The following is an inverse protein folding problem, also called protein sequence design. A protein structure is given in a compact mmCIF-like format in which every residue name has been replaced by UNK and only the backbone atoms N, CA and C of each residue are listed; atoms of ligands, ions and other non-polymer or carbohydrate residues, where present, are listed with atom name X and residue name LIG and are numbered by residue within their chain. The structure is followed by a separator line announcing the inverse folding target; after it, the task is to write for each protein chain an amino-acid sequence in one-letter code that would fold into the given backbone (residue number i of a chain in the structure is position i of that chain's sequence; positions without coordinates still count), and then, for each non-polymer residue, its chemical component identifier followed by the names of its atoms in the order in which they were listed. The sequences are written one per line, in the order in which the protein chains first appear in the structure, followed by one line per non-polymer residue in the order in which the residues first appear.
data_IF_512218972310
#
_entry.id   IF_512218972310
#
_cell.length_a   1.000
_cell.length_b   1.000
_cell.length_c   1.000
_cell.angle_alpha   90.00
_cell.angle_beta   90.00
_cell.angle_gamma   90.00
#
_symmetry.space_group_name_H-M   'P 1'
#
loop_
_entity.id
_entity.type
_entity.pdbx_description
1 polymer ?
2 non-polymer ?
3 non-polymer ?
4 non-polymer ?
5 non-polymer ?
6 water ?
#
# COMPACT_ATOMS: atom_id res chain seq x y z
N UNK A 7 -25.46 14.70 12.88
CA UNK A 7 -23.96 14.66 13.10
C UNK A 7 -23.30 16.04 12.85
N UNK A 8 -22.72 16.63 13.91
CA UNK A 8 -22.28 18.05 13.90
C UNK A 8 -20.75 18.20 13.88
N UNK A 9 -20.23 18.94 12.89
CA UNK A 9 -18.76 19.09 12.68
C UNK A 9 -18.37 20.47 12.14
N UNK A 10 -17.07 20.83 12.21
CA UNK A 10 -16.65 22.14 11.69
C UNK A 10 -17.11 22.35 10.25
N UNK A 11 -17.53 23.56 9.90
CA UNK A 11 -17.96 23.81 8.54
C UNK A 11 -16.74 23.92 7.63
N UNK A 12 -16.71 23.15 6.53
CA UNK A 12 -15.63 23.49 5.62
C UNK A 12 -15.91 24.87 5.03
N UNK A 13 -14.88 25.66 4.87
CA UNK A 13 -15.02 26.97 4.22
C UNK A 13 -14.07 26.99 3.04
N UNK A 14 -14.68 27.31 1.92
CA UNK A 14 -14.07 27.17 0.62
C UNK A 14 -12.95 28.17 0.38
N UNK A 15 -12.97 29.32 1.07
CA UNK A 15 -11.89 30.30 1.00
C UNK A 15 -10.84 30.14 2.11
N UNK A 16 -10.99 29.12 2.95
CA UNK A 16 -9.95 28.72 3.90
C UNK A 16 -9.53 27.25 3.50
N UNK A 17 -8.38 27.11 2.87
CA UNK A 17 -7.89 25.77 2.64
C UNK A 17 -7.43 25.12 3.96
N UNK A 18 -7.48 23.78 4.00
CA UNK A 18 -7.06 22.92 5.12
C UNK A 18 -5.52 23.00 5.29
N UNK A 19 -4.87 22.67 4.20
CA UNK A 19 -3.45 22.57 4.09
C UNK A 19 -3.10 23.47 2.94
N UNK A 20 -2.24 24.48 3.13
CA UNK A 20 -1.71 25.33 2.04
C UNK A 20 -0.28 24.98 1.66
N UNK A 21 0.29 24.03 2.39
CA UNK A 21 1.70 23.68 2.30
C UNK A 21 1.97 22.52 1.36
N UNK A 22 0.92 21.74 1.06
CA UNK A 22 1.11 20.55 0.25
C UNK A 22 0.02 20.48 -0.83
N UNK A 23 0.33 19.74 -1.87
CA UNK A 23 -0.63 19.42 -2.95
C UNK A 23 -1.60 18.37 -2.36
N UNK A 24 -2.90 18.65 -2.39
CA UNK A 24 -3.90 17.72 -1.79
C UNK A 24 -4.83 17.04 -2.81
N UNK A 25 -4.63 17.36 -4.05
CA UNK A 25 -5.32 16.73 -5.18
C UNK A 25 -4.39 16.59 -6.37
N UNK A 26 -4.39 15.45 -7.07
CA UNK A 26 -3.56 15.26 -8.23
C UNK A 26 -4.16 15.95 -9.44
N UNK A 27 -3.36 16.09 -10.51
CA UNK A 27 -4.00 16.75 -11.69
C UNK A 27 -5.08 15.97 -12.40
N UNK A 28 -5.32 14.73 -12.03
CA UNK A 28 -6.47 14.00 -12.50
C UNK A 28 -7.53 13.87 -11.42
N UNK A 29 -7.52 14.79 -10.47
CA UNK A 29 -8.56 14.94 -9.45
C UNK A 29 -8.70 13.76 -8.49
N UNK A 30 -7.60 13.10 -8.22
CA UNK A 30 -7.56 12.12 -7.09
C UNK A 30 -7.06 12.79 -5.86
N UNK A 31 -7.76 12.66 -4.75
CA UNK A 31 -7.26 13.19 -3.46
C UNK A 31 -5.88 12.60 -3.13
N UNK A 32 -5.04 13.49 -2.64
CA UNK A 32 -3.79 13.09 -1.96
C UNK A 32 -3.97 13.24 -0.45
N UNK A 33 -3.89 12.11 0.25
CA UNK A 33 -4.33 11.94 1.59
C UNK A 33 -3.27 12.34 2.62
N UNK A 34 -3.53 13.53 3.19
CA UNK A 34 -2.78 14.17 4.31
C UNK A 34 -3.67 14.45 5.51
N UNK A 35 -3.07 14.46 6.72
CA UNK A 35 -3.81 14.90 7.90
C UNK A 35 -4.28 16.33 7.71
N UNK A 36 -5.54 16.56 8.00
CA UNK A 36 -6.19 17.81 7.88
C UNK A 36 -7.01 17.93 6.62
N UNK A 37 -6.98 16.92 5.74
CA UNK A 37 -7.81 16.93 4.54
C UNK A 37 -9.14 16.23 4.70
N UNK A 38 -9.26 15.38 5.73
CA UNK A 38 -10.40 14.55 5.92
C UNK A 38 -11.00 14.66 7.31
N UNK A 39 -12.31 14.56 7.36
CA UNK A 39 -13.05 14.42 8.64
C UNK A 39 -13.33 12.93 8.79
N UNK A 40 -12.62 12.28 9.66
CA UNK A 40 -12.77 10.82 9.76
C UNK A 40 -14.14 10.38 10.22
N UNK A 41 -14.86 11.23 10.94
CA UNK A 41 -16.18 10.85 11.42
C UNK A 41 -17.15 10.72 10.24
N UNK A 42 -17.00 11.62 9.26
CA UNK A 42 -17.80 11.45 8.07
C UNK A 42 -17.49 10.22 7.31
N UNK A 43 -16.21 9.99 6.99
CA UNK A 43 -15.78 8.77 6.27
C UNK A 43 -16.15 7.46 6.97
N UNK A 44 -15.99 7.43 8.28
CA UNK A 44 -16.30 6.23 9.01
C UNK A 44 -17.78 5.87 8.83
N UNK A 45 -18.63 6.86 8.92
CA UNK A 45 -20.07 6.65 8.73
C UNK A 45 -20.37 6.12 7.34
N UNK A 46 -19.77 6.73 6.33
CA UNK A 46 -20.04 6.30 4.98
C UNK A 46 -19.65 4.86 4.80
N UNK A 47 -18.46 4.48 5.30
CA UNK A 47 -17.97 3.11 5.11
C UNK A 47 -18.67 2.08 5.97
N UNK A 48 -19.09 2.51 7.18
CA UNK A 48 -19.87 1.56 8.02
C UNK A 48 -21.25 1.28 7.45
N UNK A 49 -21.81 2.30 6.81
CA UNK A 49 -23.14 2.09 6.15
C UNK A 49 -23.11 1.03 5.09
N UNK A 50 -21.97 0.80 4.44
CA UNK A 50 -21.79 -0.31 3.53
C UNK A 50 -21.22 -1.56 4.14
N UNK A 51 -21.09 -1.62 5.44
CA UNK A 51 -20.54 -2.80 6.08
C UNK A 51 -19.23 -3.20 5.46
N UNK A 52 -18.38 -2.22 5.29
CA UNK A 52 -17.08 -2.47 4.52
C UNK A 52 -16.18 -3.44 5.20
N UNK A 53 -15.63 -4.39 4.44
CA UNK A 53 -14.59 -5.31 4.91
C UNK A 53 -13.34 -5.04 4.18
N UNK A 54 -12.29 -4.88 4.93
CA UNK A 54 -10.96 -4.59 4.36
C UNK A 54 -10.03 -5.80 4.60
N UNK A 55 -9.39 -6.28 3.51
CA UNK A 55 -8.48 -7.36 3.57
C UNK A 55 -7.09 -6.74 3.62
N UNK A 56 -6.17 -7.27 4.43
CA UNK A 56 -4.81 -6.73 4.53
C UNK A 56 -3.91 -7.92 4.26
N UNK A 57 -3.12 -7.85 3.20
CA UNK A 57 -2.19 -8.93 2.81
C UNK A 57 -0.78 -8.59 3.22
N UNK A 58 -0.04 -9.57 3.73
CA UNK A 58 1.30 -9.37 4.18
C UNK A 58 2.04 -10.67 3.95
N UNK A 59 3.26 -10.61 3.45
CA UNK A 59 4.06 -11.82 3.24
C UNK A 59 5.06 -11.87 4.36
N UNK A 60 5.20 -13.04 4.99
CA UNK A 60 6.26 -13.26 5.99
C UNK A 60 6.93 -14.58 5.67
N UNK A 61 7.98 -14.53 4.83
CA UNK A 61 8.68 -15.72 4.28
C UNK A 61 10.07 -15.73 4.91
N UNK A 62 10.50 -16.90 5.38
CA UNK A 62 11.83 -17.01 6.03
C UNK A 62 11.95 -16.19 7.32
N UNK A 63 13.03 -15.41 7.52
CA UNK A 63 13.25 -14.62 8.71
C UNK A 63 12.20 -13.55 9.04
N UNK A 64 11.49 -13.13 8.00
CA UNK A 64 10.44 -12.12 8.12
C UNK A 64 9.24 -12.48 8.97
N UNK A 65 9.11 -13.75 9.39
CA UNK A 65 8.10 -14.07 10.36
C UNK A 65 8.31 -13.36 11.66
N UNK A 66 9.57 -12.99 11.94
CA UNK A 66 9.88 -12.25 13.16
C UNK A 66 9.18 -10.89 13.27
N UNK A 67 8.84 -10.29 12.12
CA UNK A 67 8.15 -8.99 12.06
C UNK A 67 6.65 -9.07 12.30
N UNK A 68 6.05 -10.25 12.24
CA UNK A 68 4.58 -10.33 12.38
C UNK A 68 4.00 -9.90 13.73
N UNK A 69 4.62 -10.20 14.89
CA UNK A 69 3.99 -9.86 16.13
C UNK A 69 3.76 -8.37 16.24
N UNK A 70 4.79 -7.56 15.96
CA UNK A 70 4.66 -6.12 16.13
C UNK A 70 3.67 -5.57 15.04
N UNK A 71 3.81 -6.10 13.87
CA UNK A 71 2.95 -5.69 12.73
C UNK A 71 1.51 -5.89 13.10
N UNK A 72 1.17 -7.09 13.52
CA UNK A 72 -0.26 -7.35 13.88
C UNK A 72 -0.75 -6.67 15.15
N UNK A 73 0.07 -6.62 16.22
CA UNK A 73 -0.29 -5.89 17.37
C UNK A 73 -0.62 -4.39 17.09
N UNK A 74 0.23 -3.77 16.31
CA UNK A 74 0.08 -2.36 15.99
C UNK A 74 -1.04 -2.14 14.98
N UNK A 75 -1.29 -3.12 14.10
CA UNK A 75 -2.46 -3.04 13.20
C UNK A 75 -3.76 -3.09 14.00
N UNK A 76 -3.82 -3.92 15.04
CA UNK A 76 -4.96 -3.93 15.94
C UNK A 76 -5.24 -2.59 16.61
N UNK A 77 -4.16 -1.86 16.94
CA UNK A 77 -4.32 -0.54 17.47
C UNK A 77 -4.75 0.55 16.51
N UNK A 78 -4.33 0.46 15.27
CA UNK A 78 -4.42 1.62 14.34
C UNK A 78 -5.09 1.40 13.03
N UNK A 79 -5.20 0.13 12.58
CA UNK A 79 -5.64 -0.14 11.19
C UNK A 79 -7.13 -0.46 11.11
N UNK A 80 -7.86 0.42 10.46
CA UNK A 80 -9.30 0.23 10.26
C UNK A 80 -10.08 -0.10 11.53
N UNK A 81 -9.70 0.54 12.65
CA UNK A 81 -10.37 0.18 13.87
C UNK A 81 -11.84 0.55 13.81
N UNK A 82 -12.73 -0.40 14.11
CA UNK A 82 -14.17 -0.23 14.02
C UNK A 82 -14.84 -0.78 12.82
N UNK A 83 -14.00 -1.18 11.85
CA UNK A 83 -14.44 -1.77 10.62
C UNK A 83 -14.08 -3.23 10.55
N UNK A 84 -14.67 -3.97 9.65
CA UNK A 84 -14.32 -5.42 9.51
C UNK A 84 -12.99 -5.54 8.80
N UNK A 85 -12.12 -6.38 9.33
CA UNK A 85 -10.77 -6.55 8.82
C UNK A 85 -10.48 -8.06 8.72
N UNK A 86 -9.93 -8.48 7.57
CA UNK A 86 -9.44 -9.82 7.37
C UNK A 86 -7.97 -9.75 6.97
N UNK A 87 -7.10 -10.23 7.88
CA UNK A 87 -5.68 -10.32 7.63
C UNK A 87 -5.37 -11.58 6.85
N UNK A 88 -4.61 -11.46 5.79
CA UNK A 88 -4.14 -12.65 5.09
C UNK A 88 -2.63 -12.68 5.19
N UNK A 89 -2.11 -13.67 5.93
CA UNK A 89 -0.70 -13.80 6.15
C UNK A 89 -0.18 -14.93 5.29
N UNK A 90 0.66 -14.59 4.29
CA UNK A 90 1.29 -15.56 3.40
C UNK A 90 2.62 -15.93 3.99
N UNK A 91 2.81 -17.22 4.32
CA UNK A 91 4.08 -17.57 4.96
C UNK A 91 4.44 -19.02 4.56
N UNK A 92 5.74 -19.28 4.57
CA UNK A 92 6.31 -20.65 4.43
C UNK A 92 6.35 -21.35 5.81
N UNK A 93 6.05 -20.63 6.87
CA UNK A 93 6.07 -21.15 8.26
C UNK A 93 4.76 -20.93 9.04
N UNK A 94 3.70 -21.68 8.73
CA UNK A 94 2.41 -21.38 9.47
C UNK A 94 2.48 -21.42 10.98
N UNK A 95 3.28 -22.35 11.54
CA UNK A 95 3.43 -22.44 13.02
C UNK A 95 4.16 -21.28 13.70
N UNK A 96 4.86 -20.49 12.90
CA UNK A 96 5.56 -19.31 13.39
C UNK A 96 4.68 -18.02 13.45
N UNK A 97 3.49 -18.07 12.91
CA UNK A 97 2.57 -16.88 12.97
C UNK A 97 2.19 -16.71 14.44
N UNK A 98 2.54 -15.59 15.04
CA UNK A 98 2.07 -15.39 16.44
C UNK A 98 0.56 -15.28 16.61
N UNK A 99 0.03 -15.77 17.75
CA UNK A 99 -1.39 -15.76 18.01
C UNK A 99 -1.56 -14.38 18.70
N UNK A 100 -2.11 -13.42 17.99
CA UNK A 100 -2.33 -12.08 18.52
C UNK A 100 -3.85 -11.98 18.74
N UNK A 101 -4.25 -11.39 19.83
CA UNK A 101 -5.67 -11.26 20.17
C UNK A 101 -6.26 -10.13 19.35
N UNK A 102 -7.37 -10.44 18.67
CA UNK A 102 -7.96 -9.47 17.76
C UNK A 102 -9.24 -8.88 18.32
N UNK A 103 -9.51 -7.63 17.95
CA UNK A 103 -10.75 -6.95 18.19
C UNK A 103 -11.90 -7.61 17.49
N UNK A 104 -13.10 -7.25 17.94
CA UNK A 104 -14.30 -7.88 17.36
C UNK A 104 -14.42 -7.50 15.85
N UNK A 105 -14.88 -8.45 15.03
CA UNK A 105 -15.05 -8.14 13.57
C UNK A 105 -13.76 -8.28 12.74
N UNK A 106 -12.73 -8.86 13.36
CA UNK A 106 -11.43 -9.00 12.76
C UNK A 106 -11.01 -10.42 12.80
N UNK A 107 -10.49 -10.88 11.66
CA UNK A 107 -10.03 -12.29 11.53
C UNK A 107 -8.73 -12.41 10.85
N UNK A 108 -8.04 -13.52 11.06
CA UNK A 108 -6.75 -13.70 10.42
C UNK A 108 -6.75 -15.08 9.76
N UNK A 109 -6.28 -15.15 8.53
CA UNK A 109 -6.07 -16.42 7.83
C UNK A 109 -4.63 -16.55 7.50
N UNK A 110 -4.11 -17.78 7.59
CA UNK A 110 -2.72 -18.08 7.25
C UNK A 110 -2.72 -18.83 5.94
N UNK A 111 -1.98 -18.36 4.94
CA UNK A 111 -1.95 -18.97 3.62
C UNK A 111 -0.52 -19.50 3.49
N UNK A 112 -0.39 -20.82 3.33
CA UNK A 112 0.94 -21.37 3.22
C UNK A 112 1.39 -21.32 1.79
N UNK A 113 2.58 -20.76 1.57
CA UNK A 113 3.17 -20.64 0.25
C UNK A 113 4.60 -21.16 0.27
N UNK A 114 5.14 -21.29 -0.95
CA UNK A 114 6.53 -21.72 -1.12
C UNK A 114 7.47 -20.53 -0.97
N UNK A 115 8.70 -20.82 -0.57
CA UNK A 115 9.75 -19.79 -0.44
C UNK A 115 10.60 -19.87 -1.71
N UNK A 116 10.82 -18.73 -2.35
CA UNK A 116 11.87 -18.60 -3.37
C UNK A 116 13.17 -18.25 -2.64
N UNK A 117 14.32 -18.70 -3.18
CA UNK A 117 15.63 -18.46 -2.54
C UNK A 117 16.02 -16.97 -2.58
N UNK A 118 15.91 -16.38 -3.76
CA UNK A 118 16.29 -14.98 -3.97
C UNK A 118 15.28 -13.98 -3.37
N UNK A 119 15.78 -12.93 -2.71
CA UNK A 119 14.94 -11.83 -2.17
C UNK A 119 14.16 -11.08 -3.24
N UNK A 120 14.67 -11.10 -4.48
CA UNK A 120 14.02 -10.44 -5.64
C UNK A 120 12.74 -11.15 -6.03
N UNK A 121 12.78 -12.49 -6.02
CA UNK A 121 11.62 -13.34 -6.38
C UNK A 121 10.60 -13.43 -5.25
N UNK A 122 11.05 -13.43 -3.99
CA UNK A 122 10.11 -13.35 -2.82
C UNK A 122 9.27 -12.07 -2.93
N UNK A 123 9.96 -10.92 -3.02
CA UNK A 123 9.28 -9.63 -3.20
C UNK A 123 8.45 -9.63 -4.52
N UNK A 124 9.04 -10.13 -5.61
CA UNK A 124 8.40 -10.09 -6.96
C UNK A 124 7.20 -11.02 -7.11
N UNK A 125 7.30 -12.27 -6.63
CA UNK A 125 6.20 -13.25 -6.77
C UNK A 125 4.97 -12.90 -5.88
N UNK A 126 5.05 -11.82 -5.10
CA UNK A 126 3.87 -11.36 -4.33
C UNK A 126 2.75 -11.02 -5.32
N UNK A 127 3.06 -10.30 -6.37
CA UNK A 127 2.01 -10.04 -7.37
C UNK A 127 1.28 -11.30 -7.86
N UNK A 128 2.06 -12.32 -8.13
CA UNK A 128 1.47 -13.56 -8.55
C UNK A 128 0.63 -14.15 -7.43
N UNK A 129 1.19 -14.15 -6.22
CA UNK A 129 0.56 -14.79 -5.09
C UNK A 129 -0.76 -14.07 -4.78
N UNK A 130 -0.71 -12.75 -4.78
CA UNK A 130 -1.95 -12.00 -4.56
C UNK A 130 -3.01 -12.31 -5.60
N UNK A 131 -2.61 -12.44 -6.87
CA UNK A 131 -3.64 -12.63 -7.92
C UNK A 131 -4.04 -14.13 -8.01
N UNK A 134 -5.42 -17.37 -6.22
CA UNK A 134 -5.88 -16.81 -4.93
C UNK A 134 -7.02 -15.80 -5.09
N UNK A 135 -7.71 -15.89 -6.23
CA UNK A 135 -8.48 -14.80 -6.81
C UNK A 135 -9.95 -14.77 -6.33
N UNK A 136 -10.64 -15.92 -6.39
CA UNK A 136 -12.08 -15.98 -6.00
C UNK A 136 -12.27 -15.82 -4.49
N UNK A 137 -11.26 -16.21 -3.71
CA UNK A 137 -11.40 -16.13 -2.25
C UNK A 137 -11.47 -14.64 -1.83
N UNK A 138 -10.57 -13.78 -2.35
CA UNK A 138 -10.62 -12.32 -2.04
C UNK A 138 -11.94 -11.66 -2.46
N UNK A 139 -12.41 -11.94 -3.69
CA UNK A 139 -13.69 -11.41 -4.21
C UNK A 139 -14.90 -11.68 -3.33
N UNK A 140 -14.95 -12.86 -2.69
CA UNK A 140 -16.09 -13.20 -1.84
C UNK A 140 -15.96 -12.68 -0.41
N UNK A 141 -14.74 -12.41 0.04
CA UNK A 141 -14.49 -12.23 1.50
C UNK A 141 -14.28 -10.77 1.92
N UNK A 142 -13.80 -9.93 0.99
CA UNK A 142 -13.48 -8.53 1.26
C UNK A 142 -13.98 -7.55 0.17
N UNK A 143 -14.14 -6.27 0.54
CA UNK A 143 -14.48 -5.23 -0.42
C UNK A 143 -13.22 -4.58 -1.04
N UNK A 144 -12.22 -4.35 -0.18
CA UNK A 144 -10.96 -3.76 -0.55
C UNK A 144 -9.84 -4.63 -0.15
N UNK A 145 -8.71 -4.54 -0.84
CA UNK A 145 -7.50 -5.21 -0.47
C UNK A 145 -6.43 -4.13 -0.32
N UNK A 146 -5.65 -4.25 0.74
CA UNK A 146 -4.50 -3.44 1.05
C UNK A 146 -3.27 -4.35 1.15
N UNK A 147 -2.22 -4.01 0.44
CA UNK A 147 -1.07 -4.87 0.24
C UNK A 147 0.15 -4.17 0.77
N UNK A 148 0.73 -4.67 1.84
CA UNK A 148 1.86 -3.94 2.54
C UNK A 148 3.03 -4.88 2.87
N UNK A 149 4.19 -4.27 3.00
CA UNK A 149 5.34 -4.92 3.63
C UNK A 149 5.11 -5.29 5.07
N UNK A 150 5.80 -6.40 5.52
CA UNK A 150 5.64 -6.83 6.90
C UNK A 150 6.64 -6.20 7.91
N UNK A 151 7.77 -5.74 7.38
CA UNK A 151 8.78 -5.10 8.23
C UNK A 151 8.46 -3.64 8.61
N UNK A 152 7.32 -3.45 9.28
CA UNK A 152 6.71 -2.14 9.41
C UNK A 152 5.97 -2.21 10.69
N UNK A 153 5.60 -1.08 11.23
CA UNK A 153 4.73 -1.00 12.33
C UNK A 153 3.76 0.18 12.13
N UNK A 154 2.54 0.00 12.54
CA UNK A 154 1.61 1.12 12.65
C UNK A 154 1.85 1.94 13.90
N UNK A 155 2.04 3.25 13.73
CA UNK A 155 2.19 4.20 14.85
C UNK A 155 1.04 5.20 15.06
N UNK A 156 0.10 5.30 14.09
CA UNK A 156 -0.99 6.19 14.16
C UNK A 156 -2.06 5.69 13.16
N UNK A 157 -3.18 6.34 13.22
CA UNK A 157 -4.37 5.98 12.43
C UNK A 157 -4.07 5.71 10.96
N UNK A 158 -4.56 4.51 10.49
CA UNK A 158 -4.57 4.19 9.05
C UNK A 158 -5.96 3.64 8.83
N UNK A 159 -6.84 4.44 8.21
CA UNK A 159 -8.25 4.12 8.18
C UNK A 159 -8.89 4.31 6.78
N UNK A 160 -10.22 4.42 6.81
CA UNK A 160 -11.00 4.28 5.59
C UNK A 160 -10.76 5.44 4.65
N UNK A 161 -10.13 6.52 5.09
CA UNK A 161 -9.65 7.54 4.19
C UNK A 161 -8.83 7.04 3.03
N UNK A 162 -8.18 5.88 3.19
CA UNK A 162 -7.29 5.43 2.11
C UNK A 162 -8.11 4.69 1.07
N UNK A 163 -9.33 4.26 1.42
CA UNK A 163 -10.09 3.35 0.56
C UNK A 163 -10.69 4.08 -0.64
N UNK A 164 -10.58 3.39 -1.76
CA UNK A 164 -10.89 3.94 -3.13
C UNK A 164 -10.70 2.79 -4.13
N UNK A 165 -11.12 2.93 -5.39
CA UNK A 165 -10.81 1.83 -6.32
C UNK A 165 -9.37 1.44 -6.46
N UNK A 166 -8.43 2.39 -6.51
CA UNK A 166 -7.04 2.14 -6.70
C UNK A 166 -6.19 3.22 -6.04
N UNK A 167 -5.26 2.79 -5.18
CA UNK A 167 -4.35 3.74 -4.62
C UNK A 167 -2.90 3.25 -4.61
N UNK A 168 -2.02 4.24 -4.70
CA UNK A 168 -0.63 4.04 -4.46
C UNK A 168 -0.20 5.04 -3.40
N UNK A 169 1.09 4.89 -2.99
CA UNK A 169 1.62 5.64 -1.85
C UNK A 169 2.93 6.31 -2.33
N UNK A 170 3.07 7.56 -2.03
CA UNK A 170 4.30 8.30 -2.43
C UNK A 170 5.52 7.78 -1.68
N UNK A 171 6.57 7.42 -2.44
CA UNK A 171 7.83 6.90 -1.85
C UNK A 171 8.45 8.01 -1.02
N UNK A 172 8.82 7.71 0.24
CA UNK A 172 9.22 8.80 1.14
C UNK A 172 10.55 9.50 0.78
N UNK A 173 11.33 8.86 -0.09
CA UNK A 173 12.66 9.37 -0.53
C UNK A 173 12.55 10.23 -1.75
N UNK A 174 11.37 10.25 -2.37
CA UNK A 174 11.27 10.93 -3.64
C UNK A 174 10.14 11.91 -3.78
N UNK A 175 9.33 12.15 -2.75
CA UNK A 175 8.17 13.01 -2.87
C UNK A 175 8.49 14.47 -3.22
N UNK A 176 9.66 14.96 -2.80
CA UNK A 176 10.08 16.33 -3.14
C UNK A 176 10.99 16.38 -4.36
N UNK A 177 11.07 15.29 -5.09
CA UNK A 177 11.96 15.22 -6.23
C UNK A 177 11.29 15.44 -7.59
N UNK A 178 12.13 15.76 -8.57
CA UNK A 178 11.73 15.94 -9.95
C UNK A 178 11.79 14.62 -10.67
N UNK A 179 11.01 14.47 -11.71
CA UNK A 179 10.80 13.18 -12.33
C UNK A 179 12.04 12.51 -12.94
N UNK A 180 12.89 13.25 -13.63
CA UNK A 180 14.18 12.70 -14.09
C UNK A 180 15.01 12.06 -12.95
N UNK A 181 14.83 12.50 -11.71
CA UNK A 181 15.42 11.82 -10.55
C UNK A 181 14.74 10.49 -10.13
N UNK A 182 13.54 10.22 -10.65
CA UNK A 182 12.82 9.01 -10.25
C UNK A 182 13.54 7.80 -10.79
N UNK A 183 13.67 6.80 -9.95
CA UNK A 183 14.35 5.55 -10.31
C UNK A 183 13.41 4.53 -10.95
N UNK A 184 12.58 5.01 -11.88
CA UNK A 184 11.84 4.20 -12.79
C UNK A 184 12.78 3.32 -13.61
N UNK A 185 12.24 2.28 -14.18
CA UNK A 185 13.01 1.46 -15.14
C UNK A 185 13.22 2.35 -16.38
N UNK A 186 14.46 2.50 -16.83
CA UNK A 186 14.76 3.34 -18.00
C UNK A 186 15.17 2.60 -19.29
N UNK A 187 15.17 1.27 -19.26
CA UNK A 187 15.52 0.47 -20.43
C UNK A 187 14.27 0.14 -21.29
N UNK A 188 14.24 0.54 -22.57
CA UNK A 188 13.07 0.22 -23.35
C UNK A 188 12.83 -1.28 -23.56
N UNK A 189 13.81 -2.08 -23.19
CA UNK A 189 13.72 -3.51 -23.27
C UNK A 189 12.71 -4.07 -22.27
N UNK A 190 12.47 -3.31 -21.19
CA UNK A 190 11.66 -3.78 -20.05
C UNK A 190 10.20 -3.34 -20.21
N UNK A 191 9.26 -4.23 -19.95
CA UNK A 191 7.83 -3.87 -19.80
C UNK A 191 7.60 -2.70 -18.82
N UNK A 192 8.52 -2.51 -17.86
CA UNK A 192 8.38 -1.45 -16.85
C UNK A 192 8.89 -0.09 -17.31
N UNK A 193 9.33 -0.04 -18.57
CA UNK A 193 10.02 1.14 -19.08
C UNK A 193 9.18 2.43 -19.01
N UNK A 194 9.71 3.46 -18.38
CA UNK A 194 9.15 4.81 -18.47
C UNK A 194 10.17 5.88 -18.93
N UNK A 195 9.86 6.53 -20.06
CA UNK A 195 10.77 7.59 -20.59
C UNK A 195 11.06 8.68 -19.61
N UNK A 196 12.21 9.33 -19.79
CA UNK A 196 12.65 10.44 -18.94
C UNK A 196 11.68 11.63 -18.84
N UNK A 197 10.83 11.81 -19.83
CA UNK A 197 9.94 12.98 -19.81
C UNK A 197 8.50 12.60 -19.34
N UNK A 198 8.34 11.36 -18.84
CA UNK A 198 7.04 10.88 -18.35
C UNK A 198 7.06 10.57 -16.85
N UNK A 199 5.85 10.55 -16.28
CA UNK A 199 5.76 10.24 -14.86
C UNK A 199 5.13 11.27 -13.97
N UNK A 200 4.19 10.81 -13.13
CA UNK A 200 3.58 11.69 -12.16
C UNK A 200 4.30 11.70 -10.83
N UNK A 201 4.48 10.51 -10.23
CA UNK A 201 5.05 10.38 -8.93
C UNK A 201 5.88 9.11 -8.96
N UNK A 202 6.61 8.87 -7.90
CA UNK A 202 7.32 7.64 -7.77
C UNK A 202 6.63 6.94 -6.59
N UNK A 203 5.91 5.86 -6.89
CA UNK A 203 5.16 5.13 -5.83
C UNK A 203 6.03 4.05 -5.23
N UNK A 204 5.88 3.78 -3.94
CA UNK A 204 6.62 2.71 -3.28
C UNK A 204 5.86 1.40 -3.35
N UNK A 205 6.56 0.29 -3.60
CA UNK A 205 5.83 -1.01 -3.64
C UNK A 205 5.35 -1.57 -2.33
N UNK A 206 5.70 -0.91 -1.23
CA UNK A 206 5.40 -1.35 0.13
C UNK A 206 3.98 -1.08 0.60
N UNK A 207 3.16 -0.39 -0.22
CA UNK A 207 1.79 0.01 0.29
C UNK A 207 1.00 0.43 -0.92
N UNK A 208 0.12 -0.43 -1.40
CA UNK A 208 -0.79 -0.12 -2.47
C UNK A 208 -2.09 -0.88 -2.18
N UNK A 209 -3.14 -0.58 -2.92
CA UNK A 209 -4.38 -1.30 -2.75
C UNK A 209 -5.52 -0.70 -3.51
N UNK A 210 -6.75 -1.11 -3.12
CA UNK A 210 -7.90 -0.73 -3.89
C UNK A 210 -9.05 -1.66 -3.71
N UNK A 211 -10.01 -1.53 -4.57
CA UNK A 211 -11.05 -2.59 -4.62
C UNK A 211 -10.45 -3.92 -5.00
N UNK A 212 -11.13 -5.02 -4.62
CA UNK A 212 -10.58 -6.32 -4.94
C UNK A 212 -10.40 -6.41 -6.48
N UNK A 213 -11.36 -5.93 -7.25
CA UNK A 213 -11.26 -6.03 -8.75
C UNK A 213 -10.02 -5.27 -9.23
N UNK A 214 -9.78 -4.04 -8.75
CA UNK A 214 -8.67 -3.26 -9.25
C UNK A 214 -7.33 -3.79 -8.80
N UNK A 215 -7.26 -4.31 -7.58
CA UNK A 215 -6.02 -4.95 -7.10
C UNK A 215 -5.74 -6.28 -7.90
N UNK A 216 -6.76 -7.02 -8.16
CA UNK A 216 -6.56 -8.29 -8.97
C UNK A 216 -6.05 -7.85 -10.35
N UNK A 217 -6.60 -6.80 -10.96
CA UNK A 217 -6.11 -6.28 -12.26
C UNK A 217 -4.67 -5.84 -12.26
N UNK A 218 -4.32 -5.04 -11.23
CA UNK A 218 -3.00 -4.56 -11.10
C UNK A 218 -2.03 -5.74 -10.95
N UNK A 219 -2.35 -6.67 -10.06
CA UNK A 219 -1.39 -7.71 -9.68
C UNK A 219 -1.20 -8.68 -10.86
N UNK A 220 -2.31 -8.96 -11.55
CA UNK A 220 -2.30 -9.74 -12.82
C UNK A 220 -1.47 -9.06 -13.86
N UNK A 221 -1.67 -7.76 -14.06
CA UNK A 221 -0.88 -7.02 -15.02
C UNK A 221 0.58 -7.00 -14.69
N UNK A 222 0.93 -6.75 -13.42
CA UNK A 222 2.33 -6.68 -13.03
C UNK A 222 3.00 -8.08 -13.25
N UNK A 223 2.28 -9.13 -12.89
CA UNK A 223 2.80 -10.50 -13.00
C UNK A 223 3.02 -10.81 -14.45
N UNK A 224 2.07 -10.48 -15.32
CA UNK A 224 2.19 -10.72 -16.78
C UNK A 224 3.33 -9.98 -17.38
N UNK A 225 3.51 -8.74 -16.94
CA UNK A 225 4.64 -7.92 -17.33
C UNK A 225 5.99 -8.48 -16.85
N UNK A 226 6.06 -8.98 -15.63
CA UNK A 226 7.35 -9.50 -15.14
C UNK A 226 7.70 -10.80 -15.91
N UNK A 227 6.70 -11.60 -16.29
CA UNK A 227 6.95 -12.90 -16.96
C UNK A 227 7.51 -12.59 -18.34
N UNK A 228 6.95 -11.55 -18.97
CA UNK A 228 7.45 -11.07 -20.27
C UNK A 228 8.91 -10.60 -20.16
N UNK A 229 9.23 -9.86 -19.11
CA UNK A 229 10.59 -9.43 -18.91
C UNK A 229 11.52 -10.64 -18.72
N UNK A 230 11.08 -11.62 -17.95
CA UNK A 230 11.87 -12.86 -17.70
C UNK A 230 12.13 -13.64 -19.01
N UNK A 231 11.06 -13.98 -19.73
CA UNK A 231 11.20 -14.60 -21.05
C UNK A 231 11.99 -13.75 -22.06
N UNK A 232 12.42 -12.54 -21.67
CA UNK A 232 13.29 -11.71 -22.51
C UNK A 232 14.64 -11.41 -21.91
N UNK A 233 15.00 -12.06 -20.81
CA UNK A 233 16.29 -11.82 -20.16
C UNK A 233 16.56 -10.47 -19.51
N UNK A 234 15.53 -9.82 -18.94
CA UNK A 234 15.78 -8.55 -18.22
C UNK A 234 14.98 -8.58 -16.91
N UNK A 235 15.55 -7.99 -15.87
CA UNK A 235 14.91 -7.86 -14.57
C UNK A 235 14.83 -6.40 -14.35
N UNK A 236 13.63 -5.88 -14.11
CA UNK A 236 13.49 -4.45 -13.92
C UNK A 236 14.27 -4.00 -12.72
N UNK A 237 14.79 -2.80 -12.77
CA UNK A 237 15.66 -2.26 -11.77
C UNK A 237 15.23 -2.30 -10.32
N UNK A 238 14.00 -1.90 -10.04
CA UNK A 238 13.44 -2.13 -8.70
C UNK A 238 12.31 -3.11 -8.75
N UNK A 239 12.39 -4.06 -9.70
CA UNK A 239 11.60 -5.28 -9.59
C UNK A 239 10.07 -5.00 -9.60
N UNK A 240 9.32 -5.45 -8.58
CA UNK A 240 7.84 -5.27 -8.58
C UNK A 240 7.48 -3.80 -8.57
N UNK A 241 8.25 -3.01 -7.83
CA UNK A 241 8.01 -1.58 -7.72
C UNK A 241 8.18 -0.89 -9.05
N UNK A 242 9.12 -1.33 -9.88
CA UNK A 242 9.19 -0.79 -11.27
C UNK A 242 7.89 -0.98 -12.07
N UNK A 243 7.33 -2.18 -12.03
CA UNK A 243 6.15 -2.54 -12.75
C UNK A 243 4.93 -1.85 -12.12
N UNK A 244 4.89 -1.76 -10.78
CA UNK A 244 3.84 -0.99 -10.04
C UNK A 244 3.80 0.43 -10.56
N UNK A 245 4.98 1.03 -10.73
CA UNK A 245 5.04 2.41 -11.19
C UNK A 245 4.63 2.56 -12.63
N UNK A 246 4.97 1.60 -13.48
CA UNK A 246 4.48 1.63 -14.85
C UNK A 246 2.96 1.45 -14.93
N UNK A 247 2.39 0.53 -14.15
CA UNK A 247 0.96 0.31 -14.11
C UNK A 247 0.21 1.60 -13.70
N UNK A 248 0.71 2.23 -12.64
CA UNK A 248 0.03 3.42 -12.05
C UNK A 248 0.25 4.67 -12.90
N UNK A 249 1.27 4.67 -13.77
CA UNK A 249 1.39 5.71 -14.78
C UNK A 249 0.29 5.60 -15.81
N UNK A 250 0.04 4.40 -16.29
CA UNK A 250 -0.94 4.15 -17.32
C UNK A 250 -2.38 4.01 -16.81
N UNK A 251 -2.56 3.63 -15.55
CA UNK A 251 -3.89 3.46 -14.92
C UNK A 251 -3.85 4.29 -13.65
N UNK A 252 -4.29 5.53 -13.69
CA UNK A 252 -3.94 6.43 -12.62
C UNK A 252 -4.75 6.16 -11.38
N UNK A 253 -4.07 6.21 -10.20
CA UNK A 253 -4.78 5.83 -9.02
C UNK A 253 -5.86 6.90 -8.69
N UNK A 254 -6.91 6.44 -8.03
CA UNK A 254 -8.00 7.30 -7.63
C UNK A 254 -7.87 7.96 -6.28
N UNK A 255 -6.93 7.49 -5.48
CA UNK A 255 -6.31 8.26 -4.37
C UNK A 255 -4.80 7.99 -4.33
N UNK A 256 -4.04 8.95 -3.85
CA UNK A 256 -2.61 8.82 -3.56
C UNK A 256 -2.41 9.07 -2.09
N UNK A 257 -1.73 8.17 -1.39
CA UNK A 257 -1.41 8.43 -0.02
C UNK A 257 -0.15 9.27 0.10
N UNK A 258 -0.21 10.20 1.02
CA UNK A 258 1.02 10.95 1.34
C UNK A 258 2.07 10.08 2.08
N UNK A 259 3.29 10.65 2.25
CA UNK A 259 4.32 9.86 2.97
C UNK A 259 4.08 9.67 4.45
N UNK A 260 3.01 10.23 5.01
CA UNK A 260 2.58 9.90 6.34
C UNK A 260 2.34 8.40 6.40
N UNK A 261 1.98 7.83 5.25
CA UNK A 261 1.60 6.40 5.22
C UNK A 261 2.70 5.46 4.95
N UNK A 262 3.91 5.95 4.61
CA UNK A 262 5.06 5.09 4.42
C UNK A 262 6.33 5.92 4.77
N UNK A 263 6.82 5.74 5.95
CA UNK A 263 7.96 6.57 6.40
C UNK A 263 9.01 5.82 7.19
N UNK A 264 10.16 6.49 7.40
CA UNK A 264 11.25 5.83 8.17
C UNK A 264 11.87 6.96 8.94
N UNK A 265 11.57 7.07 10.24
CA UNK A 265 11.95 8.21 11.05
C UNK A 265 13.49 8.18 11.23
N UNK A 266 14.03 6.98 11.21
CA UNK A 266 15.52 6.82 11.46
C UNK A 266 16.28 7.47 10.29
N UNK A 267 15.89 7.12 9.07
CA UNK A 267 16.49 7.72 7.88
C UNK A 267 16.09 9.16 7.52
N UNK A 268 14.88 9.57 7.89
CA UNK A 268 14.28 10.79 7.39
C UNK A 268 13.73 11.74 8.46
N UNK A 269 13.76 11.40 9.76
CA UNK A 269 13.35 12.28 10.77
C UNK A 269 11.85 12.49 10.84
N UNK A 270 11.45 13.62 11.30
CA UNK A 270 10.02 14.00 11.38
C UNK A 270 9.84 15.38 10.96
N UNK A 271 9.70 15.60 9.66
CA UNK A 271 9.58 16.93 9.11
C UNK A 271 8.22 17.55 9.38
N UNK A 272 8.18 18.89 9.43
CA UNK A 272 6.98 19.59 9.82
C UNK A 272 5.78 19.27 8.90
N UNK A 273 6.06 19.07 7.64
CA UNK A 273 5.01 18.76 6.65
C UNK A 273 4.30 17.42 6.93
N UNK A 274 4.91 16.57 7.73
CA UNK A 274 4.25 15.32 8.22
C UNK A 274 3.67 15.52 9.56
N UNK A 275 2.35 15.76 9.65
CA UNK A 275 1.74 15.95 10.94
C UNK A 275 1.58 14.68 11.75
N UNK A 276 1.51 13.51 11.06
CA UNK A 276 1.48 12.22 11.65
C UNK A 276 2.38 11.33 10.89
N UNK A 277 3.03 10.39 11.61
CA UNK A 277 3.77 9.29 11.05
C UNK A 277 2.91 8.05 11.36
N UNK A 278 2.24 7.53 10.33
CA UNK A 278 1.23 6.46 10.54
C UNK A 278 1.72 5.02 10.45
N UNK A 279 2.59 4.76 9.54
CA UNK A 279 3.08 3.37 9.17
C UNK A 279 4.55 3.53 8.80
N UNK A 280 5.41 2.89 9.60
CA UNK A 280 6.80 3.14 9.51
C UNK A 280 7.64 1.89 9.49
N UNK A 281 8.80 2.04 8.85
CA UNK A 281 9.81 0.94 8.84
C UNK A 281 10.36 0.58 10.23
N UNK A 282 10.53 -0.72 10.43
CA UNK A 282 11.18 -1.26 11.62
C UNK A 282 12.67 -1.41 11.19
N UNK A 283 13.57 -1.00 12.08
CA UNK A 283 15.01 -1.30 11.88
C UNK A 283 15.27 -2.77 11.50
N UNK A 284 16.07 -2.98 10.46
CA UNK A 284 16.52 -4.30 10.07
C UNK A 284 17.88 -4.21 9.35
#
# INVERSE_FOLDING_TARGET
MVSLPRMVYPQPKVLTPCRKDVLVVTPWLAPIVWEGTFNIDILNEQFRLQNTTIGLTVFAIKKYVAFLKLFLETAEKHFMVGHRVHYYVFTDQPAAVPRVTLGTGRQLSVLEVGAYKRWQDVSMRRMEMISDFCERRFLSEVDYLVCVDVDMEFRDHVGVEILTPLFGTLHPSFYGSSREAFTYERRPQSQAYIPKDEGDFYYMGAFFGGSVQEVQRLTRACHQAMMVDQANGIEAVWHDESHLNKYLLRHKPTKVLSPEYLWDQQLLGWPAVLRKLRFTAVPKNHQAVRNPE
#
